data_IF_356919589712
#
_entry.id   IF_356919589712
#
_cell.length_a   1.000
_cell.length_b   1.000
_cell.length_c   1.000
_cell.angle_alpha   90.00
_cell.angle_beta   90.00
_cell.angle_gamma   90.00
#
_symmetry.space_group_name_H-M   'P 1'
#
loop_
_entity.id
_entity.type
_entity.pdbx_description
1 polymer ?
#
# COMPACT_ATOMS: atom_id res chain seq x y z
N UNK A 1 -12.82 -9.67 21.02
CA UNK A 1 -11.64 -10.06 20.33
C UNK A 1 -10.49 -11.31 20.63
N UNK A 2 -10.48 -12.58 20.50
CA UNK A 2 -9.87 -13.23 20.83
C UNK A 2 -8.45 -13.47 19.94
N UNK A 3 -7.82 -13.50 20.66
CA UNK A 3 -6.06 -14.10 19.73
C UNK A 3 -6.00 -15.46 20.91
N UNK A 4 -5.34 -16.43 19.48
CA UNK A 4 -4.68 -17.70 20.28
C UNK A 4 -3.65 -17.48 19.84
N UNK A 5 -2.56 -17.76 20.84
CA UNK A 5 -0.95 -17.71 20.52
C UNK A 5 -1.12 -19.41 20.86
N UNK A 6 -0.41 -20.07 19.46
CA UNK A 6 -0.08 -21.48 20.17
C UNK A 6 1.64 -21.42 19.95
N UNK A 7 2.22 -21.61 21.01
CA UNK A 7 3.63 -22.33 21.20
C UNK A 7 3.84 -23.22 21.54
N UNK A 8 4.67 -23.81 21.01
CA UNK A 8 5.14 -25.77 20.97
C UNK A 8 5.57 -25.88 22.64
N UNK A 9 6.31 -24.81 23.50
CA UNK A 9 6.58 -24.63 24.68
C UNK A 9 6.35 -23.67 25.69
N UNK A 10 5.33 -24.41 26.75
CA UNK A 10 4.21 -23.16 27.58
C UNK A 10 4.94 -22.33 28.42
N UNK A 11 5.86 -22.78 28.79
CA UNK A 11 6.88 -21.83 29.86
C UNK A 11 7.80 -21.35 29.34
N UNK A 12 7.83 -20.70 28.57
CA UNK A 12 8.72 -19.65 27.81
C UNK A 12 8.27 -17.99 28.56
N UNK A 13 9.68 -17.69 28.92
CA UNK A 13 9.79 -15.71 29.12
C UNK A 13 9.39 -15.53 28.10
N UNK A 14 9.35 -15.69 27.18
CA UNK A 14 9.38 -14.97 25.85
C UNK A 14 7.64 -14.94 25.39
N UNK A 15 6.75 -15.44 26.56
CA UNK A 15 5.33 -15.99 25.45
C UNK A 15 4.92 -14.91 26.51
N UNK A 16 5.23 -14.78 28.35
CA UNK A 16 4.85 -14.00 28.43
C UNK A 16 5.09 -12.52 28.18
N UNK A 17 6.41 -12.05 28.12
CA UNK A 17 6.84 -11.36 27.19
C UNK A 17 5.80 -10.52 25.96
N UNK A 18 5.61 -11.28 25.28
CA UNK A 18 4.52 -11.34 23.86
C UNK A 18 3.24 -10.96 24.76
N UNK A 19 2.65 -11.78 25.11
CA UNK A 19 1.40 -11.43 25.53
C UNK A 19 1.28 -9.91 26.51
N UNK A 20 1.84 -9.99 27.16
CA UNK A 20 2.26 -8.39 28.14
C UNK A 20 2.49 -7.25 26.84
N UNK A 21 3.84 -7.41 25.25
CA UNK A 21 3.51 -6.61 24.49
C UNK A 21 2.37 -6.24 23.58
N UNK A 22 1.49 -7.33 23.48
CA UNK A 22 0.25 -7.45 23.13
C UNK A 22 -0.38 -6.80 23.15
N UNK A 23 -0.84 -6.82 24.49
CA UNK A 23 -1.39 -6.32 25.51
C UNK A 23 -1.09 -4.72 25.87
N UNK A 24 -0.18 -4.24 25.64
CA UNK A 24 -0.01 -2.53 25.46
C UNK A 24 -0.75 -1.85 24.61
N UNK A 25 -1.52 -0.38 24.99
CA UNK A 25 -2.32 0.56 24.47
C UNK A 25 -1.33 0.48 23.26
N UNK A 26 -1.64 0.29 22.04
CA UNK A 26 -1.46 0.66 20.54
C UNK A 26 -0.31 -0.49 19.82
N UNK A 27 -0.28 -1.40 20.91
CA UNK A 27 0.71 -2.83 20.15
C UNK A 27 -0.42 -3.10 18.86
N UNK A 28 0.14 -3.80 17.30
CA UNK A 28 -0.14 -4.20 16.89
C UNK A 28 0.25 -5.70 16.52
N UNK A 29 -0.27 -6.74 16.68
CA UNK A 29 -0.18 -7.81 16.31
C UNK A 29 -0.06 -8.22 14.99
N UNK A 30 1.12 -8.64 13.94
CA UNK A 30 1.04 -9.44 13.42
C UNK A 30 0.91 -10.48 12.98
N UNK A 31 0.04 -11.20 12.26
CA UNK A 31 0.00 -12.48 12.06
C UNK A 31 0.64 -12.82 10.91
N UNK A 32 1.75 -13.64 11.33
CA UNK A 32 3.01 -13.95 9.76
C UNK A 32 1.99 -14.54 8.82
N UNK A 33 2.47 -14.15 7.90
CA UNK A 33 2.29 -14.55 6.30
C UNK A 33 3.74 -15.16 5.49
N UNK A 34 3.38 -16.64 5.36
CA UNK A 34 4.69 -17.42 5.43
C UNK A 34 5.24 -17.16 3.61
N UNK A 35 4.30 -16.52 3.35
CA UNK A 35 4.39 -15.80 1.66
C UNK A 35 5.10 -14.45 1.60
N UNK A 36 3.92 -13.57 2.66
CA UNK A 36 4.19 -11.96 2.58
C UNK A 36 4.40 -11.46 3.96
N UNK A 37 5.68 -11.87 3.87
CA UNK A 37 6.82 -10.88 4.94
C UNK A 37 6.58 -9.02 4.70
N UNK A 38 6.94 -8.48 5.89
CA UNK A 38 7.32 -7.27 5.12
C UNK A 38 8.43 -7.09 4.90
N UNK A 39 9.23 -7.81 4.51
CA UNK A 39 10.79 -7.11 3.68
C UNK A 39 9.81 -7.25 2.26
N UNK A 40 9.25 -8.23 1.96
CA UNK A 40 8.94 -8.72 0.59
C UNK A 40 7.62 -7.80 0.15
N UNK A 41 7.00 -7.48 1.37
CA UNK A 41 5.82 -6.54 1.12
C UNK A 41 6.44 -5.19 0.65
N UNK A 42 7.42 -4.78 1.28
CA UNK A 42 8.61 -3.87 0.75
C UNK A 42 8.98 -3.63 -0.69
N UNK A 43 9.92 -4.81 -1.02
CA UNK A 43 10.22 -4.95 -2.00
C UNK A 43 9.28 -4.67 -2.83
N UNK A 44 8.00 -5.93 -2.68
CA UNK A 44 7.05 -6.06 -3.85
C UNK A 44 6.67 -4.16 -4.13
N UNK A 45 6.38 -3.41 -2.97
CA UNK A 45 5.67 -2.20 -2.99
C UNK A 45 6.61 -1.55 -4.02
N UNK A 46 7.74 -1.59 -3.96
CA UNK A 46 9.02 -1.16 -4.85
C UNK A 46 9.10 -1.09 -6.87
N UNK A 47 8.39 -3.06 -6.68
CA UNK A 47 8.46 -3.05 -7.83
C UNK A 47 7.38 -3.15 -8.54
N UNK A 48 6.10 -3.03 -8.27
CA UNK A 48 4.96 -2.99 -8.54
C UNK A 48 4.75 -1.68 -8.92
N UNK A 49 4.20 -1.39 -10.74
CA UNK A 49 4.50 0.10 -11.23
C UNK A 49 2.88 0.18 -11.61
N UNK A 50 2.56 1.43 -11.49
CA UNK A 50 1.37 2.13 -12.63
C UNK A 50 -0.03 2.03 -11.56
N UNK A 51 -1.28 1.82 -12.44
CA UNK A 51 -2.33 1.51 -11.92
C UNK A 51 -2.25 0.17 -10.39
N UNK A 52 -1.40 -1.11 -10.90
CA UNK A 52 -1.67 -1.84 -9.74
C UNK A 52 -0.86 -1.40 -8.52
N UNK A 53 -0.39 -0.51 -8.43
CA UNK A 53 0.24 0.00 -7.27
C UNK A 53 -0.76 1.03 -6.74
N UNK A 54 -1.23 1.53 -7.45
CA UNK A 54 -2.39 2.57 -6.58
C UNK A 54 -3.46 1.53 -6.44
N UNK A 55 -4.02 0.54 -7.35
CA UNK A 55 -5.19 -0.06 -7.08
C UNK A 55 -4.20 -0.86 -5.47
N UNK A 56 -3.39 -1.25 -5.26
CA UNK A 56 -3.01 -2.14 -4.24
C UNK A 56 -3.10 -1.03 -2.74
N UNK A 57 -2.27 0.15 -3.13
CA UNK A 57 -2.45 0.67 -2.04
C UNK A 57 -3.59 1.41 -1.69
N UNK A 58 -4.62 1.95 -2.45
CA UNK A 58 -6.04 2.27 -2.25
C UNK A 58 -6.74 0.92 -1.44
N UNK A 59 -6.41 -0.11 -1.36
CA UNK A 59 -6.95 -1.36 -1.12
C UNK A 59 -6.39 -1.68 0.63
N UNK A 60 -5.33 -1.47 0.65
CA UNK A 60 -4.53 -1.06 1.96
C UNK A 60 -4.60 -0.39 2.95
N UNK A 61 -4.95 1.22 2.15
CA UNK A 61 -5.39 2.03 2.82
C UNK A 61 -7.45 2.06 3.32
N UNK A 62 -7.47 1.26 2.86
CA UNK A 62 -8.85 1.01 2.74
C UNK A 62 -9.03 -0.62 3.86
N UNK A 63 -8.33 -0.62 4.26
CA UNK A 63 -8.28 -1.48 5.45
C UNK A 63 -8.57 -3.47 4.98
N UNK A 64 -8.07 -3.12 3.71
CA UNK A 64 -8.36 -4.79 2.79
C UNK A 64 -9.36 -4.67 2.15
N UNK A 65 -10.72 -3.56 1.75
CA UNK A 65 -11.46 -3.30 0.94
C UNK A 65 -11.35 -2.32 -0.05
N UNK A 66 -11.19 -2.43 -1.22
CA UNK A 66 -12.15 -1.29 -2.08
C UNK A 66 -13.33 -1.57 -2.51
N UNK A 67 -14.12 -0.70 -2.98
CA UNK A 67 -15.33 -0.62 -3.42
C UNK A 67 -14.92 -0.28 -5.00
N UNK A 68 -15.61 -1.06 -6.07
CA UNK A 68 -15.13 -1.10 -6.99
C UNK A 68 -15.87 -0.16 -7.66
N UNK A 69 -17.13 0.28 -7.37
CA UNK A 69 -18.17 1.20 -8.38
C UNK A 69 -17.48 2.64 -7.88
N UNK A 70 -17.47 3.00 -6.29
CA UNK A 70 -16.60 4.16 -5.73
C UNK A 70 -15.11 4.29 -6.56
N UNK A 71 -14.21 3.36 -6.77
CA UNK A 71 -13.23 3.52 -7.51
C UNK A 71 -13.72 3.71 -9.15
N UNK A 72 -14.65 3.45 -9.73
CA UNK A 72 -14.88 3.58 -11.33
C UNK A 72 -15.23 5.42 -10.76
N UNK A 73 -16.52 4.92 -10.28
CA UNK A 73 -16.79 6.64 -9.93
C UNK A 73 -15.36 7.91 -9.98
N UNK A 74 -14.63 7.61 -9.53
CA UNK A 74 -13.67 8.31 -9.13
C UNK A 74 -12.61 8.51 -10.47
N UNK A 75 -11.88 7.40 -10.77
CA UNK A 75 -10.61 7.12 -11.36
C UNK A 75 -11.30 6.52 -12.95
N UNK A 76 -12.65 6.75 -13.16
CA UNK A 76 -13.21 6.47 -14.50
C UNK A 76 -13.97 5.11 -14.68
N UNK A 77 -14.48 4.65 -15.53
CA UNK A 77 -15.30 3.33 -16.03
C UNK A 77 -14.21 2.38 -16.17
N UNK A 78 -13.10 2.79 -16.69
CA UNK A 78 -12.01 1.49 -17.29
C UNK A 78 -10.85 1.33 -15.87
N UNK A 79 -11.07 1.88 -14.59
CA UNK A 79 -10.22 2.45 -14.30
C UNK A 79 -9.76 0.76 -13.31
N UNK A 80 -10.66 -0.23 -13.28
CA UNK A 80 -10.29 -1.49 -12.99
C UNK A 80 -9.87 -2.65 -13.82
N UNK A 81 -9.59 -2.66 -15.45
CA UNK A 81 -9.44 -2.92 -16.46
C UNK A 81 -7.83 -2.61 -16.74
N UNK A 82 -7.22 -4.02 -16.46
CA UNK A 82 -5.50 -3.86 -16.24
C UNK A 82 -4.56 -3.91 -14.87
N UNK A 83 -5.39 -2.92 -14.01
CA UNK A 83 -4.34 -2.93 -13.05
C UNK A 83 -3.46 -4.07 -12.22
N UNK A 84 -4.71 -5.25 -12.15
CA UNK A 84 -3.70 -6.60 -12.03
C UNK A 84 -2.80 -7.23 -12.44
N UNK A 85 -2.85 -7.21 -13.72
CA UNK A 85 -1.67 -7.36 -14.61
C UNK A 85 -0.22 -6.78 -14.26
N UNK A 86 0.20 -5.78 -14.03
CA UNK A 86 0.85 -5.42 -13.42
C UNK A 86 1.69 -6.30 -12.00
N UNK A 87 0.57 -6.57 -11.14
CA UNK A 87 0.20 -7.22 -9.84
C UNK A 87 0.65 -8.72 -10.02
N UNK A 88 0.04 -9.21 -11.16
CA UNK A 88 0.53 -10.31 -11.24
C UNK A 88 2.13 -10.59 -11.87
N UNK A 89 2.57 -9.77 -13.12
CA UNK A 89 3.53 -9.44 -13.63
C UNK A 89 4.48 -9.49 -12.35
N UNK A 90 4.15 -8.85 -11.14
CA UNK A 90 5.50 -8.36 -10.48
C UNK A 90 5.71 -9.84 -9.61
N UNK A 91 4.08 -10.71 -9.30
CA UNK A 91 4.43 -12.17 -8.44
C UNK A 91 5.17 -12.64 -9.70
N UNK A 92 4.78 -13.15 -10.62
CA UNK A 92 5.46 -13.92 -11.34
C UNK A 92 7.02 -14.05 -11.20
N UNK A 93 7.66 -12.62 -11.61
CA UNK A 93 8.93 -12.17 -11.23
C UNK A 93 9.52 -12.62 -10.01
N UNK A 94 8.76 -12.04 -8.99
CA UNK A 94 9.54 -12.78 -7.96
C UNK A 94 8.94 -14.33 -7.54
N UNK A 95 8.56 -14.71 -8.00
CA UNK A 95 8.63 -16.35 -7.63
C UNK A 95 10.00 -16.72 -8.66
N UNK A 96 10.34 -16.00 -10.45
CA UNK A 96 11.51 -16.57 -11.12
C UNK A 96 12.75 -15.87 -10.25
N UNK A 97 12.38 -14.79 -9.43
CA UNK A 97 13.61 -14.40 -8.93
C UNK A 97 13.98 -14.63 -7.55
N UNK A 98 12.98 -15.88 -6.86
CA UNK A 98 13.16 -16.28 -5.97
C UNK A 98 13.27 -15.49 -4.58
N UNK A 99 13.01 -14.54 -4.40
CA UNK A 99 12.03 -13.36 -3.51
C UNK A 99 11.07 -13.84 -3.20
N UNK A 100 9.79 -14.32 -3.62
CA UNK A 100 8.66 -14.72 -3.36
C UNK A 100 8.70 -16.44 -3.27
N UNK A 101 8.13 -17.39 -2.59
CA UNK A 101 8.48 -18.59 -2.54
C UNK A 101 7.67 -19.34 -3.85
N UNK A 102 7.72 -20.55 -3.94
CA UNK A 102 7.28 -21.22 -5.15
C UNK A 102 5.84 -21.16 -4.57
N UNK A 103 4.81 -20.92 -5.64
CA UNK A 103 3.56 -20.74 -5.36
C UNK A 103 2.82 -20.29 -4.73
N UNK A 104 3.62 -18.82 -4.55
CA UNK A 104 3.22 -17.64 -4.15
C UNK A 104 2.16 -17.13 -4.90
N UNK A 105 0.82 -16.92 -4.24
CA UNK A 105 -0.51 -16.25 -5.01
C UNK A 105 -0.48 -15.03 -5.01
N UNK A 106 -1.14 -14.14 -5.39
CA UNK A 106 -1.83 -12.49 -5.54
C UNK A 106 -1.89 -12.15 -4.41
N UNK A 107 -2.10 -11.15 -3.66
CA UNK A 107 -2.23 -10.92 -2.70
C UNK A 107 -4.05 -10.23 -2.90
N UNK A 108 -4.30 -9.89 -3.70
CA UNK A 108 -5.24 -9.09 -4.25
C UNK A 108 -6.20 -10.47 -4.53
N UNK A 109 -7.26 -10.36 -4.46
CA UNK A 109 -8.91 -10.93 -4.87
C UNK A 109 -9.87 -10.24 -5.39
N UNK A 110 -10.19 -10.68 -6.26
CA UNK A 110 -11.44 -9.53 -6.92
C UNK A 110 -12.69 -10.34 -6.30
N UNK A 111 -13.52 -9.59 -6.43
CA UNK A 111 -15.33 -10.01 -5.81
C UNK A 111 -16.07 -9.62 -7.09
N UNK A 112 -16.91 -10.30 -7.08
CA UNK A 112 -18.26 -10.29 -7.97
C UNK A 112 -19.61 -10.20 -7.49
N UNK A 113 -20.67 -9.60 -8.00
CA UNK A 113 -22.10 -9.55 -6.87
C UNK A 113 -22.55 -10.85 -7.20
N UNK A 114 -22.38 -11.70 -8.36
CA UNK A 114 -23.42 -13.10 -8.17
C UNK A 114 -24.11 -13.15 -9.02
N UNK A 115 -24.67 -11.72 -9.92
CA UNK A 115 -25.73 -11.45 -10.20
C UNK A 115 -25.72 -11.84 -12.17
N UNK A 116 -24.49 -12.09 -12.72
CA UNK A 116 -24.75 -12.76 -13.52
C UNK A 116 -23.03 -13.18 -14.09
N UNK A 117 -23.16 -13.74 -14.67
CA UNK A 117 -21.92 -14.44 -15.54
C UNK A 117 -20.70 -13.27 -16.13
N UNK A 118 -21.33 -12.47 -16.47
CA UNK A 118 -20.68 -11.60 -16.85
C UNK A 118 -20.37 -9.51 -16.23
N UNK A 119 -20.85 -10.16 -14.83
CA UNK A 119 -20.91 -8.94 -13.77
C UNK A 119 -19.16 -8.63 -13.94
N UNK A 120 -19.24 -6.97 -13.46
CA UNK A 120 -18.44 -6.80 -13.69
C UNK A 120 -17.71 -6.86 -12.15
N UNK A 121 -16.34 -6.43 -12.17
CA UNK A 121 -15.87 -6.81 -10.91
C UNK A 121 -16.32 -5.51 -9.59
N UNK A 122 -17.35 -6.26 -8.59
CA UNK A 122 -17.43 -5.06 -7.86
C UNK A 122 -16.78 -4.75 -7.18
N UNK A 123 -15.52 -5.17 -6.67
CA UNK A 123 -14.23 -4.95 -6.04
C UNK A 123 -12.60 -5.50 -5.77
N UNK A 124 -12.20 -5.33 -4.80
CA UNK A 124 -10.98 -6.14 -4.59
C UNK A 124 -10.71 -6.12 -2.95
N UNK A 125 -10.47 -7.46 -2.41
CA UNK A 125 -10.35 -7.86 -0.94
C UNK A 125 -8.45 -8.07 -1.51
N UNK A 126 -7.91 -7.74 0.36
CA UNK A 126 -6.78 -7.97 0.48
C UNK A 126 -7.12 -8.77 1.91
N UNK A 127 -6.98 -9.46 2.46
CA UNK A 127 -6.77 -10.32 3.62
C UNK A 127 -6.46 -9.08 4.60
N UNK A 128 -6.92 -9.00 5.87
CA UNK A 128 -6.82 -8.15 6.82
C UNK A 128 -5.64 -7.89 7.62
N UNK A 129 -4.70 -8.95 7.46
CA UNK A 129 -3.29 -9.27 7.99
C UNK A 129 -2.13 -8.45 7.24
N UNK A 130 -2.78 -8.74 5.75
CA UNK A 130 -1.96 -8.87 4.70
C UNK A 130 -2.46 -6.92 4.17
N UNK A 131 -3.30 -6.46 4.24
CA UNK A 131 -3.78 -4.92 4.34
C UNK A 131 -2.81 -4.24 5.27
N UNK A 132 -2.89 -4.62 6.50
CA UNK A 132 -1.90 -3.94 7.63
C UNK A 132 -0.24 -3.99 7.00
N UNK A 133 0.47 -5.62 6.39
CA UNK A 133 1.51 -5.57 5.94
C UNK A 133 1.64 -4.26 4.63
N UNK A 134 1.21 -4.41 3.81
CA UNK A 134 1.28 -3.52 2.71
C UNK A 134 1.17 -2.25 3.15
N UNK A 135 -0.02 -1.73 3.62
CA UNK A 135 -0.15 -0.24 4.36
C UNK A 135 1.09 0.07 5.16
N UNK A 136 1.81 -0.47 5.71
CA UNK A 136 3.39 -0.23 6.90
C UNK A 136 4.18 -0.31 5.19
N UNK A 137 4.18 -1.42 4.93
CA UNK A 137 5.09 -1.33 3.90
C UNK A 137 5.33 -0.03 2.60
N UNK A 138 4.06 0.32 2.28
CA UNK A 138 3.51 1.85 1.66
C UNK A 138 4.60 3.06 2.61
N UNK A 139 4.03 2.78 3.68
CA UNK A 139 4.41 4.33 4.75
C UNK A 139 5.82 3.79 4.42
N UNK A 140 6.64 2.41 4.57
CA UNK A 140 8.18 2.34 4.63
C UNK A 140 8.64 2.65 3.45
N UNK A 141 8.10 3.10 2.35
CA UNK A 141 9.07 2.54 1.05
C UNK A 141 8.55 4.10 0.19
N UNK A 142 6.97 4.71 0.45
CA UNK A 142 6.93 5.95 0.01
C UNK A 142 6.14 6.78 1.24
N UNK A 143 7.08 6.87 1.68
CA UNK A 143 6.94 7.81 3.27
C UNK A 143 6.11 9.01 2.67
N UNK A 144 4.95 9.44 3.95
CA UNK A 144 4.48 10.98 3.76
C UNK A 144 5.24 11.27 4.46
N UNK A 145 6.28 11.96 3.71
CA UNK A 145 7.61 12.82 4.63
C UNK A 145 6.99 14.17 4.81
N UNK A 146 6.19 14.59 5.95
CA UNK A 146 6.03 15.69 6.33
C UNK A 146 7.15 16.41 5.57
N UNK A 147 7.41 17.41 5.22
CA UNK A 147 8.85 17.78 5.19
C UNK A 147 10.03 17.92 3.71
N UNK A 148 10.16 16.93 2.94
CA UNK A 148 10.36 16.26 1.95
C UNK A 148 10.19 16.68 0.54
N UNK A 149 10.35 17.86 -0.12
CA UNK A 149 9.73 18.40 -1.02
C UNK A 149 10.31 16.98 -2.47
N UNK A 150 11.71 16.60 -2.52
CA UNK A 150 11.75 15.81 -3.02
C UNK A 150 11.12 14.38 -3.33
N UNK A 151 10.70 13.75 -2.57
CA UNK A 151 9.86 12.74 -2.29
C UNK A 151 8.51 13.33 -2.70
N UNK A 152 8.24 14.19 -2.41
CA UNK A 152 6.89 14.42 -3.19
C UNK A 152 6.69 14.79 -4.50
N UNK A 153 7.75 15.43 -5.20
CA UNK A 153 8.35 15.61 -6.62
C UNK A 153 8.58 14.53 -7.11
N UNK A 154 9.23 12.99 -6.55
CA UNK A 154 9.32 11.91 -7.27
C UNK A 154 8.19 11.58 -7.46
N UNK A 155 7.24 11.29 -6.51
CA UNK A 155 5.92 10.82 -6.18
C UNK A 155 5.12 11.54 -7.20
N UNK A 156 5.02 12.66 -7.48
CA UNK A 156 3.93 13.20 -8.64
C UNK A 156 4.30 13.25 -9.99
N UNK A 157 6.17 13.29 -10.12
CA UNK A 157 6.05 12.78 -11.14
C UNK A 157 6.14 11.06 -11.83
N UNK A 158 5.88 10.49 -11.14
CA UNK A 158 5.60 8.93 -11.01
C UNK A 158 3.83 9.00 -11.32
N UNK A 159 2.99 9.98 -10.71
CA UNK A 159 2.10 9.89 -10.82
C UNK A 159 1.53 10.48 -12.16
N UNK A 160 2.19 11.50 -12.76
CA UNK A 160 2.17 12.03 -14.17
C UNK A 160 2.70 11.23 -15.23
N UNK A 161 3.15 10.20 -15.54
CA UNK A 161 3.94 9.49 -16.11
C UNK A 161 2.95 8.61 -16.00
N UNK A 162 2.27 8.26 -14.94
CA UNK A 162 0.89 7.15 -14.89
C UNK A 162 -0.12 7.47 -15.38
N UNK A 163 -0.49 8.59 -15.44
CA UNK A 163 -1.40 9.05 -16.09
C UNK A 163 -1.37 9.31 -17.64
N UNK A 164 0.08 8.90 -18.45
CA UNK A 164 0.35 9.75 -19.90
C UNK A 164 0.93 10.37 -20.50
N UNK A 165 0.68 11.41 -19.24
CA UNK A 165 1.62 12.39 -19.41
C UNK A 165 3.19 12.17 -19.33
N UNK A 166 4.03 12.97 -20.59
CA UNK A 166 6.02 12.95 -20.63
C UNK A 166 6.61 13.20 -19.32
N UNK A 167 7.84 12.70 -18.92
CA UNK A 167 8.27 12.46 -17.75
C UNK A 167 9.24 14.37 -17.52
N UNK A 168 9.24 14.93 -19.00
CA UNK A 168 9.63 16.24 -18.78
C UNK A 168 8.40 17.05 -18.69
N UNK A 169 7.06 17.05 -19.35
CA UNK A 169 5.93 17.71 -18.66
C UNK A 169 5.75 17.35 -17.45
N UNK A 170 5.68 16.29 -16.49
CA UNK A 170 5.50 15.87 -15.08
C UNK A 170 6.41 16.59 -14.13
N UNK A 171 8.03 16.91 -14.95
CA UNK A 171 8.74 17.62 -13.82
C UNK A 171 8.67 19.11 -14.27
N UNK A 172 8.08 19.76 -15.62
CA UNK A 172 8.29 20.92 -15.56
C UNK A 172 6.98 21.43 -14.87
N UNK A 173 5.79 20.84 -14.90
CA UNK A 173 4.40 20.83 -14.03
C UNK A 173 4.81 20.90 -12.29
N UNK A 174 5.85 20.04 -11.67
CA UNK A 174 5.84 20.10 -10.92
C UNK A 174 7.19 21.32 -10.03
N UNK A 175 8.08 21.24 -10.98
CA UNK A 175 8.91 22.43 -10.97
C UNK A 175 8.26 23.79 -10.88
N UNK A 176 6.87 23.77 -11.83
CA UNK A 176 6.18 25.48 -11.79
C UNK A 176 5.59 25.08 -10.78
N UNK A 177 5.15 24.26 -10.50
CA UNK A 177 3.91 24.06 -8.91
C UNK A 177 4.67 24.56 -7.84
N UNK A 178 5.96 23.83 -7.66
CA UNK A 178 6.76 24.35 -6.49
C UNK A 178 6.92 25.70 -6.72
N UNK A 179 7.37 26.37 -7.40
CA UNK A 179 7.74 27.50 -7.35
C UNK A 179 7.09 28.34 -7.16
N UNK A 180 5.55 27.72 -7.95
CA UNK A 180 4.10 29.24 -7.32
C UNK A 180 3.98 28.83 -6.01
N UNK A 181 4.15 27.86 -5.70
CA UNK A 181 3.81 27.57 -3.90
C UNK A 181 4.68 27.74 -2.77
N UNK A 182 6.08 27.89 -3.51
CA UNK A 182 7.01 27.57 -2.13
C UNK A 182 7.07 27.93 -1.39
N UNK A 183 6.42 29.62 -0.79
CA UNK A 183 6.13 29.97 0.30
C UNK A 183 5.03 29.70 1.23
N UNK A 184 3.95 28.84 0.57
CA UNK A 184 2.58 28.41 0.85
C UNK A 184 3.33 27.29 1.51
N UNK A 185 3.91 26.33 0.58
CA UNK A 185 4.46 24.97 1.48
C UNK A 185 5.29 25.14 2.42
N UNK A 186 6.50 26.28 2.45
CA UNK A 186 7.34 26.52 3.47
C UNK A 186 6.15 26.84 4.89
N UNK A 187 5.30 27.83 4.96
CA UNK A 187 4.62 27.73 5.81
C UNK A 187 3.78 26.91 6.33
N UNK A 188 2.92 25.74 5.86
CA UNK A 188 2.21 25.01 5.81
C UNK A 188 3.22 23.72 6.68
N UNK A 189 4.55 23.75 6.46
CA UNK A 189 5.08 22.44 6.56
C UNK A 189 6.18 23.24 8.56
N UNK A 190 6.57 24.41 8.11
CA UNK A 190 6.66 24.65 9.38
C UNK A 190 5.07 24.74 10.55
N UNK A 191 4.05 24.73 10.06
CA UNK A 191 3.10 24.81 11.12
C UNK A 191 2.85 23.04 11.48
N UNK A 192 2.78 22.61 10.67
CA UNK A 192 3.31 20.89 10.57
C UNK A 192 4.35 20.44 11.68
N UNK A 193 5.24 21.29 11.74
CA UNK A 193 6.80 21.15 12.73
C UNK A 193 6.25 21.60 14.15
N UNK A 194 5.14 22.67 14.24
CA UNK A 194 5.02 22.93 15.37
C UNK A 194 5.17 21.93 16.37
N UNK A 195 5.41 21.23 17.62
CA UNK A 195 5.64 20.68 18.28
C UNK A 195 3.65 20.93 18.66
N UNK A 196 2.45 19.76 18.77
CA UNK A 196 1.73 19.78 19.30
C UNK A 196 1.66 20.29 20.92
N UNK A 197 1.54 21.20 20.77
CA UNK A 197 1.56 21.79 22.02
C UNK A 197 0.38 21.30 23.30
N UNK A 198 0.89 21.02 24.23
CA UNK A 198 0.91 21.27 26.01
C UNK A 198 0.19 19.73 26.37
#
# INVERSE_FOLDING_TARGET
MRFVLETSDDDNELNTALLEAACRPGTTVLVGDDTWTPERADRFVREVKGRGRQLLRAVAEGGGWLDGEKYRQKYGENALLGPTSSITKTVTKGIKEKWLPEGAVLPLTSTYDGRSSWSKTDGYRLPPHLAVIFRNAFARVYPARRGNPQAVIKHLVELYEEMGHSTRDAREFTQEFLEQHADDLAAWLEDQQAPAGG
#
